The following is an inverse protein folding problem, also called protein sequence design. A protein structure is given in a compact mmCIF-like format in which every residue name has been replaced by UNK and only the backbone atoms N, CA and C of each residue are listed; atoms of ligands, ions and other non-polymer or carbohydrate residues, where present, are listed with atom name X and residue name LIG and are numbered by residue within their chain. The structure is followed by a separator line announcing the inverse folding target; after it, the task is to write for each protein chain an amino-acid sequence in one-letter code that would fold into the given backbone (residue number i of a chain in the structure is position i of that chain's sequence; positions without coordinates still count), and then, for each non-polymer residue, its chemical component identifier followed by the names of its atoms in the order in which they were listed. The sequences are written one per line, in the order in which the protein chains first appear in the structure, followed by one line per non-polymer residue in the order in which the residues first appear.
data_IF_433927310990
#
_entry.id   IF_433927310990
#
_cell.length_a   1.000
_cell.length_b   1.000
_cell.length_c   1.000
_cell.angle_alpha   90.00
_cell.angle_beta   90.00
_cell.angle_gamma   90.00
#
_symmetry.space_group_name_H-M   'P 1'
#
loop_
_entity.id
_entity.type
_entity.pdbx_description
1 polymer ?
#
# COMPACT_ATOMS: atom_id res chain seq x y z
N UNK A 1 12.84 -14.14 7.20
CA UNK A 1 13.12 -13.38 6.26
C UNK A 1 13.69 -11.95 6.97
N UNK A 2 14.79 -11.30 6.95
CA UNK A 2 14.60 -9.55 7.30
C UNK A 2 13.77 -8.90 8.16
N UNK A 3 13.55 -8.11 9.30
CA UNK A 3 12.81 -7.32 9.02
C UNK A 3 12.11 -6.40 8.16
N UNK A 4 13.59 -5.65 7.21
CA UNK A 4 13.76 -5.32 6.91
C UNK A 4 13.14 -4.96 5.47
N UNK A 5 12.76 -6.44 4.79
CA UNK A 5 11.73 -6.80 3.79
C UNK A 5 10.48 -6.74 3.81
N UNK A 6 10.31 -7.14 5.23
CA UNK A 6 8.31 -7.35 5.59
C UNK A 6 8.07 -5.76 5.89
N UNK A 7 8.73 -5.15 6.51
CA UNK A 7 8.35 -3.54 6.81
C UNK A 7 8.63 -2.61 5.74
N UNK A 8 9.99 -2.56 4.69
CA UNK A 8 10.05 -1.94 3.68
C UNK A 8 9.04 -2.27 2.81
N UNK A 9 8.14 -2.88 2.44
CA UNK A 9 7.10 -3.34 1.14
C UNK A 9 5.73 -2.24 2.04
N UNK A 10 5.68 -2.50 2.81
CA UNK A 10 4.99 -1.80 3.61
C UNK A 10 5.09 -0.21 4.06
N UNK A 11 6.26 0.05 3.81
CA UNK A 11 6.72 1.33 3.38
C UNK A 11 6.69 2.27 2.20
N UNK A 12 7.28 1.05 1.39
CA UNK A 12 6.56 1.54 0.18
C UNK A 12 5.06 1.86 -0.43
N UNK A 13 4.24 0.73 -0.15
CA UNK A 13 2.61 1.34 -0.40
C UNK A 13 2.72 2.59 0.41
N UNK A 14 2.88 2.56 1.91
CA UNK A 14 2.49 3.90 2.53
C UNK A 14 2.60 5.38 2.36
N UNK A 15 3.88 5.31 1.52
CA UNK A 15 4.51 6.51 0.84
C UNK A 15 3.83 6.70 -0.77
N UNK A 16 3.84 5.86 -1.57
CA UNK A 16 3.98 5.49 -2.81
C UNK A 16 2.36 6.18 -3.16
N UNK A 17 1.44 5.16 -2.48
CA UNK A 17 0.27 4.81 -2.83
C UNK A 17 -0.89 5.39 -1.58
N UNK A 18 -0.34 5.76 -0.24
CA UNK A 18 -1.56 6.20 1.08
C UNK A 18 -1.33 7.38 0.94
N UNK A 19 0.20 7.77 1.48
CA UNK A 19 0.54 9.45 1.36
C UNK A 19 0.32 10.06 0.01
N UNK A 20 1.05 9.62 -1.77
CA UNK A 20 0.78 9.99 -2.66
C UNK A 20 -0.04 10.26 -3.03
N UNK A 21 -0.98 9.57 -3.43
CA UNK A 21 -2.31 9.67 -4.30
C UNK A 21 -3.15 10.24 -4.02
N UNK A 22 -3.44 11.01 -2.75
CA UNK A 22 -4.98 12.17 -2.16
C UNK A 22 -3.74 13.36 -2.83
N UNK A 23 -2.40 13.28 -2.74
CA UNK A 23 -2.34 15.05 -3.37
C UNK A 23 -2.46 15.01 -4.78
N UNK A 24 -2.84 14.32 -5.18
CA UNK A 24 -2.77 14.34 -7.12
C UNK A 24 -4.64 14.91 -7.18
N UNK A 25 -4.50 15.16 -8.55
CA UNK A 25 -6.02 15.10 -8.84
C UNK A 25 -6.65 16.29 -8.54
N UNK A 26 -7.71 15.90 -8.10
CA UNK A 26 -8.54 16.75 -7.17
C UNK A 26 -8.65 16.56 -5.42
N UNK A 27 -7.76 16.11 -5.29
CA UNK A 27 -7.07 16.02 -3.98
C UNK A 27 -6.63 17.23 -3.51
N UNK A 28 -5.25 16.81 -2.64
CA UNK A 28 -4.79 17.53 -1.74
C UNK A 28 -4.29 19.29 -2.34
N UNK A 29 -3.32 18.92 -3.36
CA UNK A 29 -2.82 19.61 -4.77
C UNK A 29 -3.58 20.58 -5.61
N UNK A 30 -4.76 19.43 -5.96
CA UNK A 30 -5.59 19.93 -6.56
C UNK A 30 -6.48 21.10 -6.06
N UNK A 31 -6.61 21.08 -5.04
CA UNK A 31 -6.97 22.45 -4.24
C UNK A 31 -6.43 22.81 -3.15
N UNK A 32 -5.27 23.55 -3.57
CA UNK A 32 -4.32 23.66 -2.55
C UNK A 32 -4.19 24.50 -1.37
N UNK A 33 -5.52 25.61 -2.05
CA UNK A 33 -6.08 26.43 -0.36
C UNK A 33 -6.82 25.33 0.94
N UNK A 34 -7.75 24.38 0.55
CA UNK A 34 -8.44 24.04 1.59
C UNK A 34 -7.27 22.66 1.86
N UNK A 35 -6.59 22.43 0.77
CA UNK A 35 -5.68 21.09 0.90
C UNK A 35 -4.38 21.29 1.86
N UNK A 36 -3.63 22.43 1.67
CA UNK A 36 -2.52 22.44 2.25
C UNK A 36 -2.90 23.23 3.45
N UNK A 37 -3.44 23.65 3.84
CA UNK A 37 -3.91 24.16 4.99
C UNK A 37 -4.62 23.35 5.78
N UNK A 38 -5.56 22.21 5.31
CA UNK A 38 -5.69 21.22 6.23
C UNK A 38 -4.68 20.15 7.00
N UNK A 39 -3.29 20.16 5.82
CA UNK A 39 -2.71 19.01 5.60
C UNK A 39 -1.66 19.91 7.00
N UNK A 40 -1.25 21.11 6.88
CA UNK A 40 -0.34 21.57 7.47
C UNK A 40 -1.08 21.55 9.21
N UNK A 41 -2.48 21.21 9.52
CA UNK A 41 -3.00 21.38 10.84
C UNK A 41 -2.75 19.71 10.92
N UNK A 42 -3.04 19.29 9.94
CA UNK A 42 -2.43 17.20 10.34
C UNK A 42 -1.08 17.05 10.96
N UNK A 43 0.31 18.12 10.01
CA UNK A 43 0.89 17.75 10.11
C UNK A 43 1.71 18.37 11.95
N UNK A 44 0.91 19.86 12.04
CA UNK A 44 1.51 20.30 13.24
C UNK A 44 0.91 19.51 14.44
N UNK A 45 -0.23 18.78 14.37
CA UNK A 45 -1.23 18.32 15.15
C UNK A 45 -0.60 17.11 16.01
N UNK A 46 -0.51 16.01 14.71
CA UNK A 46 -0.07 14.79 14.43
C UNK A 46 0.92 14.35 14.09
N UNK A 47 1.34 14.85 13.12
CA UNK A 47 3.43 14.37 13.17
C UNK A 47 4.34 15.47 14.32
N UNK A 48 3.90 16.53 14.50
CA UNK A 48 4.59 17.56 15.42
C UNK A 48 4.13 17.29 16.71
N UNK A 49 2.94 16.67 16.52
CA UNK A 49 2.39 15.99 17.92
C UNK A 49 2.05 17.45 18.94
N UNK A 50 1.71 18.63 18.14
CA UNK A 50 1.48 19.81 18.58
C UNK A 50 0.04 19.63 19.01
N UNK A 51 -0.39 20.55 19.98
CA UNK A 51 -2.10 21.00 20.57
C UNK A 51 -2.52 21.90 19.86
N UNK A 52 -3.48 21.54 18.75
CA UNK A 52 -4.56 22.70 18.85
C UNK A 52 -5.40 23.16 19.14
N UNK A 53 -5.69 24.69 18.65
CA UNK A 53 -6.38 25.31 19.79
C UNK A 53 -7.55 24.69 20.91
N UNK A 54 -7.87 24.66 22.07
CA UNK A 54 -9.12 24.31 22.93
C UNK A 54 -9.14 22.94 22.68
N UNK A 55 -7.61 21.77 22.64
CA UNK A 55 -7.76 20.56 22.56
C UNK A 55 -8.82 19.97 21.65
N UNK A 56 -8.97 20.43 20.85
CA UNK A 56 -9.55 19.47 19.31
C UNK A 56 -8.86 18.51 18.52
N UNK A 57 -9.32 17.23 18.71
CA UNK A 57 -8.32 16.54 17.70
C UNK A 57 -8.02 16.95 16.93
N UNK A 58 -6.69 16.35 16.17
CA UNK A 58 -5.92 17.10 15.10
C UNK A 58 -6.50 16.83 14.00
N UNK A 59 -7.07 15.52 13.90
CA UNK A 59 -7.89 15.06 12.34
C UNK A 59 -9.04 15.79 12.56
N UNK A 60 -9.76 16.32 13.63
CA UNK A 60 -11.37 17.01 13.37
C UNK A 60 -11.09 18.19 12.98
N UNK A 61 -10.09 18.83 13.32
CA UNK A 61 -9.12 20.54 13.40
C UNK A 61 -9.07 20.77 12.19
N UNK A 62 -8.57 19.68 11.31
CA UNK A 62 -7.72 19.70 9.84
C UNK A 62 -9.58 19.54 8.92
N UNK A 63 -10.03 18.95 9.27
CA UNK A 63 -11.27 18.89 8.84
C UNK A 63 -12.46 20.30 9.19
N UNK A 64 -12.47 20.42 9.96
CA UNK A 64 -12.91 21.57 10.27
C UNK A 64 -13.04 23.42 9.71
N UNK A 65 -10.99 23.35 9.86
CA UNK A 65 -10.70 24.20 8.98
C UNK A 65 -10.94 24.02 7.03
N UNK A 66 -10.62 22.97 7.18
CA UNK A 66 -11.11 22.94 5.34
C UNK A 66 -12.22 22.99 4.82
N UNK A 67 -13.32 22.60 5.95
CA UNK A 67 -14.78 22.98 5.16
C UNK A 67 -14.76 24.63 5.68
N UNK A 68 -14.35 25.06 6.70
CA UNK A 68 -14.38 27.14 6.67
C UNK A 68 -14.04 27.29 5.57
N UNK A 69 -12.81 26.68 5.06
CA UNK A 69 -12.21 27.34 3.81
C UNK A 69 -12.71 27.35 2.76
N UNK A 70 -13.44 26.23 2.65
CA UNK A 70 -14.53 25.72 1.63
C UNK A 70 -15.94 26.96 1.15
N UNK A 71 -16.45 26.93 2.67
CA UNK A 71 -17.28 27.63 2.74
C UNK A 71 -17.28 29.42 2.34
N UNK A 72 -15.77 29.47 2.89
CA UNK A 72 -15.64 31.28 2.76
C UNK A 72 -14.97 31.19 1.35
N UNK A 73 -14.63 30.01 0.40
CA UNK A 73 -14.47 29.98 -1.02
C UNK A 73 -15.83 30.27 -1.85
N UNK A 74 -16.55 28.94 -1.43
CA UNK A 74 -17.72 29.38 -1.96
C UNK A 74 -18.74 30.57 -1.53
N UNK A 75 -18.64 31.64 -0.83
CA UNK A 75 -19.08 32.93 -0.23
C UNK A 75 -18.42 33.63 -1.45
N UNK A 76 -17.06 33.76 -1.42
CA UNK A 76 -16.33 34.62 -2.70
C UNK A 76 -16.46 34.65 -3.71
N UNK A 77 -16.88 33.07 -4.36
CA UNK A 77 -17.19 32.96 -5.75
C UNK A 77 -18.20 33.31 -5.84
N UNK A 78 -19.45 33.48 -5.31
CA UNK A 78 -20.99 34.02 -4.98
C UNK A 78 -20.83 35.49 -5.06
N UNK A 79 -20.29 36.07 -4.63
CA UNK A 79 -19.65 37.81 -4.51
C UNK A 79 -19.12 38.06 -5.96
N UNK A 80 -17.64 37.53 -6.23
CA UNK A 80 -17.33 37.84 -7.53
C UNK A 80 -16.78 37.41 -8.65
N UNK A 81 -17.13 35.96 -8.57
CA UNK A 81 -17.16 35.10 -9.38
C UNK A 81 -16.37 34.21 -9.87
N UNK A 82 -15.15 34.81 -8.95
CA UNK A 82 -13.52 34.11 -8.94
C UNK A 82 -14.18 32.69 -8.13
N UNK A 83 -13.61 31.10 -8.68
CA UNK A 83 -13.54 30.19 -8.37
C UNK A 83 -12.64 29.92 -7.36
N UNK A 84 -12.33 29.86 -6.00
CA UNK A 84 -11.26 29.43 -5.25
C UNK A 84 -11.39 28.31 -5.08
N UNK A 85 -12.47 27.48 -5.06
CA UNK A 85 -12.76 26.27 -4.53
C UNK A 85 -13.69 25.32 -5.38
N UNK A 86 -13.97 24.32 -6.01
CA UNK A 86 -14.83 23.44 -6.16
C UNK A 86 -16.41 23.24 -5.86
N UNK A 87 -17.23 23.40 -6.72
CA UNK A 87 -18.76 23.27 -6.46
C UNK A 87 -18.69 22.09 -5.11
N UNK A 88 -19.65 22.21 -4.39
CA UNK A 88 -20.16 21.18 -3.55
C UNK A 88 -20.74 20.25 -4.45
N UNK A 89 -20.44 19.29 -4.30
CA UNK A 89 -21.12 17.56 -4.66
C UNK A 89 -22.24 17.37 -3.83
N UNK A 90 -23.53 17.19 -4.57
CA UNK A 90 -24.79 16.39 -3.54
C UNK A 90 -25.30 15.08 -4.22
N UNK A 91 -24.22 14.02 -3.55
CA UNK A 91 -24.59 12.69 -3.93
C UNK A 91 -26.02 12.05 -4.04
N UNK A 92 -26.58 11.78 -4.76
CA UNK A 92 -27.75 10.74 -4.10
C UNK A 92 -28.00 9.93 -3.17
N UNK A 93 -28.12 9.53 -2.20
CA UNK A 93 -28.34 8.77 -1.12
C UNK A 93 -29.48 7.45 -1.60
N UNK A 94 -29.07 6.69 -1.85
CA UNK A 94 -29.69 5.78 -2.76
C UNK A 94 -29.84 4.36 -0.96
N UNK A 95 -31.10 4.10 -0.54
CA UNK A 95 -31.06 2.41 0.11
C UNK A 95 -30.48 1.63 -0.78
N UNK A 96 -29.62 0.59 -1.26
CA UNK A 96 -28.94 -0.49 -1.90
C UNK A 96 -28.74 -1.57 -0.74
N UNK A 97 -30.28 -2.23 -0.73
CA UNK A 97 -29.97 -3.56 0.20
C UNK A 97 -28.43 -4.35 -0.05
N UNK A 98 -27.97 -4.62 1.18
CA UNK A 98 -26.88 -5.04 1.10
C UNK A 98 -27.20 -6.72 0.17
N UNK A 99 -25.65 -7.38 -0.49
CA UNK A 99 -26.36 -8.90 -1.19
C UNK A 99 -25.57 -9.59 0.55
N UNK A 100 -26.28 -9.85 1.38
CA UNK A 100 -25.55 -10.42 2.50
C UNK A 100 -25.30 -12.01 2.51
N UNK A 101 -25.53 -12.38 1.27
CA UNK A 101 -24.74 -13.24 0.40
C UNK A 101 -24.32 -13.84 -0.55
N UNK A 102 -23.33 -12.93 -0.99
CA UNK A 102 -22.78 -12.93 -2.40
C UNK A 102 -21.60 -14.37 -2.78
N UNK A 103 -21.56 -14.95 -1.46
CA UNK A 103 -20.96 -16.17 -2.12
C UNK A 103 -21.61 -17.60 -3.07
N UNK A 104 -23.16 -16.88 -2.64
CA UNK A 104 -23.90 -18.58 -2.78
C UNK A 104 -24.79 -17.86 -4.17
N UNK A 105 -24.52 -16.86 -4.84
CA UNK A 105 -25.28 -15.86 -5.60
C UNK A 105 -24.59 -16.90 -6.85
N UNK A 106 -23.53 -16.79 -7.72
CA UNK A 106 -22.59 -17.81 -8.34
C UNK A 106 -23.16 -18.76 -9.24
N UNK A 107 -23.25 -19.20 -10.21
CA UNK A 107 -23.30 -20.24 -11.07
C UNK A 107 -21.47 -21.15 -11.13
N UNK A 108 -22.07 -22.20 -11.44
CA UNK A 108 -20.38 -22.62 -11.81
C UNK A 108 -19.32 -22.28 -12.86
N UNK A 109 -19.93 -21.14 -13.69
CA UNK A 109 -19.18 -20.38 -14.63
C UNK A 109 -18.42 -19.30 -14.06
N UNK A 110 -19.72 -18.65 -13.11
CA UNK A 110 -18.82 -17.19 -12.49
C UNK A 110 -17.82 -17.57 -11.54
N UNK A 111 -18.02 -18.83 -10.66
CA UNK A 111 -16.95 -19.21 -9.64
C UNK A 111 -15.74 -19.72 -10.38
N UNK A 112 -15.81 -20.30 -11.79
CA UNK A 112 -14.07 -20.49 -12.97
C UNK A 112 -14.03 -19.45 -12.80
N UNK A 113 -14.52 -18.11 -13.02
CA UNK A 113 -13.93 -16.74 -13.49
C UNK A 113 -13.12 -16.18 -12.33
N UNK A 114 -14.27 -16.18 -10.76
CA UNK A 114 -13.68 -16.22 -9.88
C UNK A 114 -12.17 -16.68 -9.14
N UNK A 115 -12.08 -18.08 -9.30
CA UNK A 115 -11.22 -18.62 -9.28
C UNK A 115 -9.88 -18.11 -10.12
N UNK A 116 -9.89 -18.13 -11.34
CA UNK A 116 -8.90 -17.12 -12.57
C UNK A 116 -8.66 -16.50 -11.70
N UNK A 117 -9.80 -15.11 -11.08
CA UNK A 117 -9.17 -13.86 -11.12
C UNK A 117 -8.24 -13.71 -9.15
N UNK A 118 -9.25 -14.66 -9.04
CA UNK A 118 -8.56 -14.81 -7.74
C UNK A 118 -6.99 -15.32 -7.50
N UNK A 119 -6.30 -16.32 -8.46
CA UNK A 119 -4.98 -16.71 -8.91
C UNK A 119 -4.06 -15.64 -8.97
N UNK A 120 -4.92 -14.58 -10.36
CA UNK A 120 -4.33 -13.53 -10.17
C UNK A 120 -4.06 -12.51 -9.45
N UNK A 121 -4.33 -12.19 -7.93
CA UNK A 121 -4.16 -11.80 -6.79
C UNK A 121 -3.37 -12.42 -6.28
N UNK A 122 -3.08 -13.08 -6.26
CA UNK A 122 -2.16 -14.41 -4.99
C UNK A 122 -1.18 -13.61 -4.66
N UNK A 123 -0.40 -12.69 -6.01
CA UNK A 123 0.95 -12.14 -5.69
C UNK A 123 1.04 -10.92 -4.25
N UNK A 124 -0.47 -10.21 -4.93
CA UNK A 124 -0.64 -9.64 -3.98
C UNK A 124 -1.08 -9.65 -2.67
N UNK A 125 -1.98 -10.57 -2.68
CA UNK A 125 -2.87 -10.99 -1.54
C UNK A 125 -1.63 -11.96 -0.50
N UNK A 126 -0.57 -12.25 -0.80
CA UNK A 126 0.11 -13.37 -0.66
C UNK A 126 0.95 -12.52 0.84
N UNK A 127 1.99 -11.17 -0.16
CA UNK A 127 2.76 -10.70 0.61
C UNK A 127 2.05 -9.68 1.73
N UNK A 128 0.42 -9.18 1.41
CA UNK A 128 -0.17 -8.74 1.97
C UNK A 128 -0.75 -9.28 3.62
N UNK A 129 -1.06 -10.47 2.98
CA UNK A 129 -1.38 -11.46 4.42
C UNK A 129 0.01 -11.44 5.20
N UNK A 130 0.88 -11.98 4.88
CA UNK A 130 1.89 -11.99 5.70
C UNK A 130 2.45 -10.27 6.45
N UNK A 131 2.39 -9.42 5.42
CA UNK A 131 2.69 -8.47 6.45
C UNK A 131 1.60 -7.81 7.61
N UNK A 132 0.03 -8.60 7.19
CA UNK A 132 -1.03 -8.54 8.16
C UNK A 132 -0.90 -9.20 9.10
N UNK A 133 0.23 -10.21 9.35
CA UNK A 133 0.56 -11.20 10.38
C UNK A 133 1.00 -10.69 11.04
N UNK A 134 2.70 -9.85 10.47
CA UNK A 134 3.49 -8.96 11.04
C UNK A 134 2.94 -8.40 11.84
N UNK A 135 2.06 -7.19 11.08
CA UNK A 135 1.50 -6.37 11.78
C UNK A 135 0.60 -6.32 13.23
N UNK A 136 0.03 -7.98 13.02
CA UNK A 136 -0.90 -8.31 13.85
C UNK A 136 0.04 -8.81 15.21
N UNK A 137 1.24 -9.24 15.18
CA UNK A 137 2.10 -9.47 16.08
C UNK A 137 2.56 -7.97 16.88
N UNK A 138 2.81 -7.11 16.09
CA UNK A 138 3.13 -5.69 16.71
C UNK A 138 2.17 -5.22 17.07
N UNK A 139 0.70 -5.12 16.83
CA UNK A 139 -0.22 -4.92 17.74
C UNK A 139 -0.36 -5.99 19.14
N UNK A 140 -0.18 -6.93 19.29
CA UNK A 140 0.15 -8.03 20.36
C UNK A 140 1.18 -7.31 21.67
N UNK A 141 2.25 -7.16 20.70
CA UNK A 141 3.50 -6.53 22.04
C UNK A 141 3.32 -5.05 22.03
N UNK A 142 3.13 -4.73 21.22
CA UNK A 142 2.45 -2.92 21.75
C UNK A 142 1.00 -2.80 23.00
N UNK A 143 0.41 -3.63 22.53
CA UNK A 143 -0.64 -4.00 23.58
C UNK A 143 -0.19 -4.53 24.78
N UNK A 144 0.37 -5.69 25.07
CA UNK A 144 1.72 -5.79 26.00
C UNK A 144 1.92 -4.80 26.92
N UNK A 145 2.96 -4.31 25.61
CA UNK A 145 4.12 -2.66 26.44
C UNK A 145 2.73 -1.75 27.32
N UNK A 146 1.62 -1.89 26.79
CA UNK A 146 0.58 -0.79 27.57
C UNK A 146 -0.23 -1.52 28.60
N UNK A 147 0.59 -2.67 29.01
CA UNK A 147 -0.13 -3.65 30.19
C UNK A 147 -0.82 -4.55 29.86
N UNK A 148 -1.63 -4.51 28.61
CA UNK A 148 -2.57 -5.42 28.28
C UNK A 148 -2.09 -6.77 27.08
N UNK A 149 -1.56 -8.09 28.51
CA UNK A 149 -1.25 -9.23 27.61
C UNK A 149 -2.28 -10.03 26.78
N UNK A 150 -2.17 -10.32 25.42
CA UNK A 150 -2.55 -11.64 24.89
C UNK A 150 -2.02 -12.35 24.59
N UNK A 151 -2.64 -13.51 24.12
CA UNK A 151 -2.43 -14.62 23.26
C UNK A 151 -2.18 -14.31 21.72
N UNK A 152 -0.82 -14.25 21.34
CA UNK A 152 -0.68 -14.02 19.55
C UNK A 152 -1.86 -14.77 18.87
N UNK A 153 -1.63 -16.13 18.68
CA UNK A 153 -2.11 -16.91 18.19
C UNK A 153 -3.52 -16.89 18.38
N UNK A 154 -4.01 -17.07 19.29
CA UNK A 154 -5.44 -16.76 19.40
C UNK A 154 -6.13 -15.61 18.93
N UNK A 155 -5.08 -14.01 18.89
CA UNK A 155 -5.73 -13.16 18.05
C UNK A 155 -5.52 -13.24 16.81
N UNK A 156 -4.43 -13.38 15.97
CA UNK A 156 -3.82 -13.99 14.76
C UNK A 156 -5.46 -15.11 14.31
N UNK A 157 -5.73 -16.09 14.55
CA UNK A 157 -6.95 -17.04 14.56
C UNK A 157 -7.98 -16.24 14.16
N UNK A 158 -8.39 -15.26 15.46
CA UNK A 158 -9.65 -14.72 15.27
C UNK A 158 -9.63 -13.66 14.43
N UNK A 159 -8.18 -12.96 13.67
CA UNK A 159 -8.48 -12.23 12.67
C UNK A 159 -8.55 -13.14 11.36
N UNK A 160 -7.91 -13.77 11.13
CA UNK A 160 -7.74 -15.05 9.98
C UNK A 160 -9.64 -15.51 9.69
N UNK A 161 -10.56 -16.01 10.95
CA UNK A 161 -11.73 -16.33 10.71
C UNK A 161 -12.41 -15.34 10.27
N UNK A 162 -12.24 -13.98 10.77
CA UNK A 162 -13.03 -12.35 11.01
C UNK A 162 -12.59 -12.43 9.06
N UNK A 163 -11.55 -12.18 8.95
CA UNK A 163 -11.42 -12.78 7.23
C UNK A 163 -12.22 -13.27 6.25
N UNK A 164 -12.08 -13.77 7.02
CA UNK A 164 -12.53 -15.33 5.97
C UNK A 164 -14.14 -15.15 6.49
N UNK A 165 -14.48 -14.97 7.24
CA UNK A 165 -16.12 -15.01 7.15
C UNK A 165 -16.14 -13.26 6.53
N UNK A 166 -15.43 -12.54 6.58
CA UNK A 166 -15.90 -10.59 5.99
C UNK A 166 -16.14 -11.46 4.21
N UNK A 167 -14.97 -11.73 4.31
CA UNK A 167 -14.71 -12.47 2.40
C UNK A 167 -15.92 -13.11 2.08
N UNK A 168 -16.47 -13.95 2.67
CA UNK A 168 -17.59 -14.69 2.17
C UNK A 168 -19.04 -13.71 2.41
N UNK A 169 -18.94 -12.74 3.03
CA UNK A 169 -20.05 -11.81 3.72
C UNK A 169 -19.74 -10.69 1.70
N UNK A 170 -18.32 -10.96 1.27
CA UNK A 170 -18.43 -10.03 0.10
C UNK A 170 -17.43 -9.09 0.30
N UNK A 171 -16.30 -8.49 1.62
CA UNK A 171 -15.64 -7.79 2.22
C UNK A 171 -14.76 -7.98 1.25
N UNK A 172 -14.14 -7.01 1.06
CA UNK A 172 -12.60 -7.13 -0.44
C UNK A 172 -11.27 -6.80 0.48
N UNK A 173 -10.88 -6.73 1.88
CA UNK A 173 -9.94 -6.51 2.33
C UNK A 173 -9.89 -7.55 3.93
N UNK A 174 -8.77 -7.69 4.23
CA UNK A 174 -8.54 -8.76 5.07
C UNK A 174 -8.43 -7.66 6.80
N UNK A 175 -9.13 -8.41 7.53
CA UNK A 175 -9.19 -7.68 9.06
C UNK A 175 -7.89 -7.37 9.50
N UNK A 176 -7.44 -6.52 10.42
CA UNK A 176 -6.61 -6.50 11.28
C UNK A 176 -7.04 -6.08 12.61
N UNK A 177 -5.91 -6.36 13.92
CA UNK A 177 -5.74 -5.79 15.22
C UNK A 177 -5.91 -3.95 15.16
N UNK A 178 -6.38 -3.71 16.05
CA UNK A 178 -6.35 -1.86 16.22
C UNK A 178 -4.58 -1.80 16.62
N UNK A 179 -4.11 -1.10 14.99
CA UNK A 179 -2.57 -0.50 15.39
C UNK A 179 -2.72 0.85 16.43
N UNK A 180 -2.27 1.08 17.03
CA UNK A 180 -2.29 2.02 18.30
C UNK A 180 -3.04 1.71 19.55
N UNK A 181 -2.87 0.26 20.16
CA UNK A 181 -3.90 -0.05 20.98
C UNK A 181 -3.32 0.72 22.57
N UNK A 182 -2.01 1.15 22.90
CA UNK A 182 -1.75 2.25 23.64
C UNK A 182 -2.79 3.40 23.63
N UNK A 183 -2.28 3.79 22.50
CA UNK A 183 -2.92 4.96 22.21
C UNK A 183 -4.51 5.01 22.93
N UNK A 184 -5.26 4.32 21.99
CA UNK A 184 -6.47 4.05 22.22
C UNK A 184 -7.02 4.09 23.96
N UNK A 185 -6.22 3.14 24.85
CA UNK A 185 -6.17 2.56 26.32
C UNK A 185 -6.09 4.01 26.77
N UNK A 186 -5.20 5.03 26.46
CA UNK A 186 -4.88 6.42 27.13
C UNK A 186 -5.88 7.34 27.04
N UNK A 187 -6.65 6.76 25.98
CA UNK A 187 -7.94 7.87 26.02
C UNK A 187 -9.25 7.25 26.45
N UNK A 188 -9.18 6.07 26.92
CA UNK A 188 -9.88 5.31 27.83
C UNK A 188 -10.80 4.70 26.92
N UNK A 189 -9.89 4.60 25.86
CA UNK A 189 -10.71 3.60 25.16
C UNK A 189 -11.08 1.91 25.23
N UNK A 190 -12.22 1.21 25.42
CA UNK A 190 -12.01 -0.30 25.56
C UNK A 190 -12.95 -1.06 24.43
N UNK A 191 -13.26 -2.22 25.05
CA UNK A 191 -14.23 -3.12 24.28
C UNK A 191 -15.35 -2.82 23.55
N UNK A 192 -15.55 -1.77 24.75
CA UNK A 192 -17.49 -1.04 24.18
C UNK A 192 -17.21 -0.13 23.15
N UNK A 193 -15.76 0.89 22.82
CA UNK A 193 -15.54 1.62 21.68
C UNK A 193 -15.49 0.66 20.45
N UNK A 194 -14.94 -0.55 20.39
CA UNK A 194 -14.60 -1.10 19.34
C UNK A 194 -15.92 -1.75 18.97
N UNK A 195 -16.85 -2.27 19.65
CA UNK A 195 -18.17 -2.58 19.36
C UNK A 195 -18.89 -1.48 18.51
N UNK A 196 -18.96 -0.66 19.28
CA UNK A 196 -19.74 0.86 19.09
C UNK A 196 -19.14 1.57 17.63
N UNK A 197 -17.94 1.11 17.21
CA UNK A 197 -17.23 1.13 15.87
C UNK A 197 -18.06 0.30 14.79
N UNK A 198 -17.66 -0.52 14.96
CA UNK A 198 -18.16 -1.94 14.23
C UNK A 198 -19.34 -1.50 14.11
N UNK A 199 -20.73 -1.44 14.99
CA UNK A 199 -21.71 -0.98 14.88
C UNK A 199 -22.14 0.11 13.98
N UNK A 200 -21.62 1.56 14.58
CA UNK A 200 -21.58 2.07 13.42
C UNK A 200 -21.06 2.40 12.18
N UNK A 201 -19.98 1.90 12.14
CA UNK A 201 -19.22 1.28 11.17
C UNK A 201 -19.91 0.26 9.72
N UNK A 202 -20.46 -0.51 10.62
CA UNK A 202 -21.16 -1.44 9.70
C UNK A 202 -22.49 -1.10 8.98
N UNK A 203 -23.20 -0.66 10.00
CA UNK A 203 -24.75 -0.40 9.69
C UNK A 203 -24.44 1.17 8.45
N UNK A 204 -23.73 1.98 8.78
CA UNK A 204 -23.09 2.95 8.08
C UNK A 204 -22.52 2.61 6.35
N UNK A 205 -21.74 1.23 6.31
CA UNK A 205 -21.76 0.48 5.10
C UNK A 205 -22.86 -0.46 4.78
N UNK A 206 -23.96 -1.16 5.06
CA UNK A 206 -25.00 -1.56 4.76
C UNK A 206 -25.76 -0.74 4.62
N UNK A 207 -25.89 0.72 4.83
CA UNK A 207 -26.74 1.38 4.17
C UNK A 207 -26.93 2.26 3.51
N UNK A 208 -25.51 2.49 3.02
CA UNK A 208 -24.56 3.34 2.13
C UNK A 208 -24.95 4.95 2.63
N UNK A 209 -25.04 4.72 3.75
CA UNK A 209 -24.61 6.09 4.14
C UNK A 209 -23.29 6.84 4.22
N UNK A 210 -22.46 6.06 4.02
CA UNK A 210 -20.89 6.56 3.51
C UNK A 210 -20.88 7.27 2.63
N UNK A 211 -21.53 7.37 1.32
CA UNK A 211 -22.02 8.46 0.44
C UNK A 211 -21.97 9.44 0.87
N UNK A 212 -22.92 10.07 1.93
CA UNK A 212 -22.65 11.93 2.65
C UNK A 212 -21.46 12.34 2.54
N UNK A 213 -20.41 10.91 2.83
CA UNK A 213 -18.80 11.67 2.74
C UNK A 213 -18.04 12.62 1.98
N UNK A 214 -18.99 12.17 0.78
CA UNK A 214 -18.17 12.82 -0.90
C UNK A 214 -18.83 14.06 -0.68
N UNK A 215 -19.81 14.49 -0.03
CA UNK A 215 -19.83 16.07 0.30
C UNK A 215 -18.72 16.91 0.34
N UNK A 216 -17.76 16.18 1.21
CA UNK A 216 -16.91 16.59 2.25
C UNK A 216 -15.70 16.97 1.12
N UNK A 217 -15.07 18.18 1.07
CA UNK A 217 -14.15 18.72 -0.30
C UNK A 217 -13.16 17.54 0.52
N UNK A 218 -12.58 16.79 -1.07
CA UNK A 218 -11.27 16.04 -0.69
C UNK A 218 -10.03 16.91 0.11
N UNK A 219 -9.95 18.02 -0.45
CA UNK A 219 -8.79 18.83 0.10
C UNK A 219 -8.89 18.47 1.91
N UNK A 220 -9.81 18.49 2.22
CA UNK A 220 -9.85 18.68 3.70
C UNK A 220 -10.06 17.51 4.09
N UNK A 221 -10.89 16.11 3.62
CA UNK A 221 -10.42 14.93 4.13
C UNK A 221 -9.63 14.06 3.85
N UNK A 222 -8.56 14.48 2.85
CA UNK A 222 -7.64 13.47 2.11
C UNK A 222 -6.27 13.47 3.13
N UNK A 223 -5.90 14.76 3.65
CA UNK A 223 -4.89 15.07 4.59
C UNK A 223 -4.59 13.90 5.46
N UNK A 224 -5.37 13.21 6.35
CA UNK A 224 -5.45 12.14 7.03
C UNK A 224 -4.61 11.08 6.79
N UNK A 225 -4.74 10.55 5.19
CA UNK A 225 -3.97 9.61 4.75
C UNK A 225 -2.60 9.91 4.46
N UNK A 226 -2.30 11.33 4.53
CA UNK A 226 -0.89 12.08 4.08
C UNK A 226 0.02 11.30 5.46
N UNK A 227 -1.23 11.65 6.49
CA UNK A 227 0.14 11.31 8.05
C UNK A 227 -0.19 9.87 8.41
N UNK A 228 -1.19 9.37 7.85
CA UNK A 228 -1.30 7.64 7.84
C UNK A 228 0.10 7.12 7.20
N UNK A 229 0.47 7.39 5.94
CA UNK A 229 1.41 7.07 5.28
C UNK A 229 2.96 7.79 5.48
N UNK A 230 2.89 8.62 6.14
CA UNK A 230 4.42 9.57 6.31
C UNK A 230 4.21 8.34 8.44
N UNK A 231 3.48 8.54 9.09
CA UNK A 231 3.40 7.61 10.12
C UNK A 231 4.13 6.10 9.89
N UNK A 232 3.47 5.53 8.66
CA UNK A 232 3.72 3.97 8.86
C UNK A 232 5.25 3.97 8.28
N UNK A 233 5.75 4.52 6.97
CA UNK A 233 6.58 5.15 6.38
C UNK A 233 8.00 5.10 7.68
N UNK A 234 7.63 6.24 8.43
CA UNK A 234 8.63 6.27 9.77
C UNK A 234 8.68 5.35 10.48
N UNK A 235 7.43 4.58 10.85
CA UNK A 235 7.62 3.65 11.55
C UNK A 235 8.57 2.20 10.99
N UNK A 236 8.45 1.93 10.09
CA UNK A 236 9.39 1.02 9.21
C UNK A 236 10.72 1.44 9.33
N UNK A 237 11.16 2.56 9.45
CA UNK A 237 12.65 2.78 9.60
C UNK A 237 13.20 2.54 10.90
N UNK A 238 12.40 3.15 11.69
CA UNK A 238 12.52 2.99 13.21
C UNK A 238 12.69 1.53 13.61
N UNK A 239 11.75 0.83 13.65
CA UNK A 239 11.52 -1.05 13.58
C UNK A 239 12.40 -1.50 13.24
N UNK A 240 13.46 -0.96 11.63
CA UNK A 240 14.69 -1.77 11.33
C UNK A 240 15.71 -1.12 11.54
N UNK A 241 17.16 -2.44 11.86
CA UNK A 241 17.99 -1.95 12.13
C UNK A 241 18.43 -1.02 11.34
N UNK A 242 19.60 0.47 11.54
CA UNK A 242 19.91 1.10 11.13
C UNK A 242 20.94 1.27 9.58
N UNK A 243 21.48 -0.04 9.90
CA UNK A 243 22.32 -0.92 8.60
C UNK A 243 21.43 -1.06 7.48
N UNK A 244 20.28 -1.32 8.00
CA UNK A 244 19.12 -1.85 6.74
C UNK A 244 18.23 -0.96 5.95
N UNK A 245 18.62 0.57 6.40
CA UNK A 245 17.78 1.41 5.91
C UNK A 245 17.82 1.36 4.87
N UNK A 246 18.90 1.36 3.91
CA UNK A 246 19.12 0.76 2.57
C UNK A 246 18.10 0.03 1.98
N UNK A 247 18.18 -1.19 2.52
CA UNK A 247 16.68 -1.94 2.20
C UNK A 247 15.55 -1.39 2.16
N UNK A 248 15.38 -1.07 3.16
CA UNK A 248 13.87 -0.53 2.76
C UNK A 248 13.78 0.41 1.97
N UNK A 249 14.84 1.50 1.80
CA UNK A 249 14.15 2.54 1.01
C UNK A 249 14.56 1.82 -0.75
N UNK A 250 15.00 0.85 -0.64
CA UNK A 250 15.29 0.10 -1.83
C UNK A 250 13.91 -0.62 -2.19
N UNK A 251 13.35 -0.87 -1.40
CA UNK A 251 11.88 -1.69 -1.24
C UNK A 251 10.50 -0.58 -1.42
N UNK A 252 11.08 0.91 -2.31
CA UNK A 252 10.03 1.82 -2.31
C UNK A 252 10.10 1.93 -3.64
N UNK A 253 10.91 1.25 -4.34
CA UNK A 253 11.21 1.59 -5.85
C UNK A 253 9.93 0.64 -6.74
N UNK A 254 9.85 -0.19 -6.39
CA UNK A 254 9.02 -1.04 -7.62
C UNK A 254 6.99 -0.29 -7.04
N UNK A 255 7.06 0.16 -5.71
CA UNK A 255 5.61 0.76 -5.35
C UNK A 255 5.82 2.11 -6.50
N UNK A 256 6.81 3.11 -6.61
CA UNK A 256 7.05 4.30 -7.19
C UNK A 256 6.58 4.12 -8.57
N UNK A 257 6.96 2.52 -9.36
CA UNK A 257 6.36 2.44 -10.86
C UNK A 257 5.40 1.90 -10.93
N UNK A 258 4.63 1.07 -9.92
CA UNK A 258 2.96 1.53 -9.25
C UNK A 258 2.25 2.68 -9.29
N UNK A 259 2.75 3.52 -8.74
CA UNK A 259 2.39 4.82 -8.28
C UNK A 259 2.11 5.50 -9.71
N UNK A 260 3.38 5.66 -10.47
CA UNK A 260 3.59 6.63 -11.71
C UNK A 260 2.62 5.64 -12.26
N UNK A 261 2.58 3.94 -12.80
CA UNK A 261 1.09 3.62 -13.42
C UNK A 261 0.30 3.85 -13.38
N UNK A 262 -0.13 4.25 -11.84
CA UNK A 262 -1.53 5.21 -11.78
C UNK A 262 -1.75 5.84 -12.47
N UNK A 263 -0.91 6.86 -12.30
CA UNK A 263 -0.97 8.25 -12.61
C UNK A 263 -1.18 8.39 -14.29
N UNK A 264 -0.44 7.62 -14.81
CA UNK A 264 -0.20 7.55 -16.16
C UNK A 264 -1.90 6.98 -16.99
N UNK A 265 -2.19 5.86 -16.39
CA UNK A 265 -3.86 5.28 -16.32
C UNK A 265 -4.82 6.38 -16.18
N UNK A 266 -4.79 7.41 -14.88
CA UNK A 266 -5.67 8.29 -14.63
C UNK A 266 -5.18 9.90 -15.90
N UNK A 267 -4.42 9.36 -16.30
CA UNK A 267 -4.73 10.61 -17.94
C UNK A 267 -5.16 10.08 -18.87
N UNK A 268 -4.61 8.86 -19.48
CA UNK A 268 -4.87 8.06 -20.72
C UNK A 268 -6.08 7.49 -20.28
N UNK A 269 -7.09 7.30 -19.72
CA UNK A 269 -7.83 6.07 -19.53
C UNK A 269 -7.67 4.87 -20.31
N UNK A 270 -8.45 4.33 -20.93
CA UNK A 270 -8.43 3.34 -21.54
C UNK A 270 -7.16 3.23 -22.77
N UNK A 271 -6.95 4.41 -23.28
CA UNK A 271 -5.48 4.69 -24.31
C UNK A 271 -4.55 4.60 -23.99
N UNK A 272 -3.60 3.73 -24.83
CA UNK A 272 -1.97 3.75 -24.93
C UNK A 272 -1.63 4.76 -25.14
N UNK A 273 -0.26 5.28 -25.10
CA UNK A 273 0.46 6.23 -25.58
C UNK A 273 0.94 5.67 -27.06
N UNK A 274 1.03 6.94 -27.66
CA UNK A 274 1.08 6.41 -29.43
C UNK A 274 2.43 6.64 -29.85
N UNK A 275 3.74 7.81 -29.00
CA UNK A 275 5.24 7.12 -29.32
C UNK A 275 5.66 5.61 -28.78
N UNK A 276 6.87 5.94 -29.17
CA UNK A 276 7.23 3.98 -29.22
C UNK A 276 8.14 4.58 -27.87
N UNK A 277 8.96 5.51 -27.33
CA UNK A 277 9.70 5.74 -26.22
C UNK A 277 8.23 5.81 -24.82
N UNK A 278 6.54 6.28 -25.36
CA UNK A 278 6.43 6.18 -24.27
C UNK A 278 5.28 4.75 -24.21
N UNK A 279 5.23 4.18 -24.98
CA UNK A 279 5.16 2.32 -24.81
C UNK A 279 6.05 1.64 -24.25
N UNK A 280 7.49 2.17 -24.22
CA UNK A 280 8.43 1.50 -24.08
C UNK A 280 8.44 1.84 -22.28
N UNK A 281 8.36 3.18 -21.85
CA UNK A 281 7.92 3.55 -20.37
C UNK A 281 6.55 2.77 -20.18
N UNK A 282 5.97 2.92 -20.61
CA UNK A 282 4.25 2.40 -19.95
C UNK A 282 4.83 0.90 -19.63
N UNK A 283 5.34 0.18 -20.54
CA UNK A 283 5.69 -1.30 -20.87
C UNK A 283 6.70 -1.67 -19.44
N UNK A 284 7.90 -0.83 -19.43
CA UNK A 284 8.73 -1.17 -17.56
C UNK A 284 8.02 -0.59 -16.53
N UNK A 285 7.56 0.45 -16.53
CA UNK A 285 6.75 0.82 -15.40
C UNK A 285 5.86 -0.46 -15.27
N UNK A 286 5.12 -1.08 -16.43
CA UNK A 286 4.31 -2.01 -15.72
C UNK A 286 5.01 -3.28 -15.01
N UNK A 287 5.85 -3.79 -16.37
CA UNK A 287 6.90 -4.68 -15.55
C UNK A 287 7.51 -4.48 -13.88
N UNK A 288 7.45 -3.21 -13.53
CA UNK A 288 8.21 -3.00 -12.59
C UNK A 288 6.69 -3.11 -11.41
N UNK A 289 5.82 -2.81 -11.95
CA UNK A 289 4.52 -2.64 -10.85
C UNK A 289 4.08 -4.01 -10.60
N UNK A 290 3.64 -4.79 -11.84
CA UNK A 290 3.46 -5.90 -11.51
C UNK A 290 4.12 -6.84 -10.72
N UNK A 291 3.17 -7.37 -9.55
CA UNK A 291 3.68 -7.76 -8.01
C UNK A 291 4.73 -7.16 -7.01
N UNK A 292 4.88 -5.50 -7.71
CA UNK A 292 5.52 -5.00 -7.00
C UNK A 292 5.93 -5.08 -5.01
N UNK A 293 4.73 -5.45 -4.55
CA UNK A 293 4.68 -5.91 -3.01
C UNK A 293 5.84 -7.26 -3.16
N UNK A 294 5.97 -8.54 -3.78
CA UNK A 294 7.20 -9.25 -3.61
C UNK A 294 8.24 -8.52 -3.88
N UNK A 295 8.12 -8.13 -5.81
CA UNK A 295 9.45 -7.48 -5.72
C UNK A 295 10.23 -6.91 -4.54
N UNK A 296 9.26 -5.60 -3.93
CA UNK A 296 9.73 -4.72 -2.71
C UNK A 296 10.53 -5.74 -1.51
N UNK A 297 9.40 -6.80 -1.30
CA UNK A 297 10.06 -7.85 -0.39
C UNK A 297 11.38 -8.55 -0.49
N UNK A 298 11.43 -9.32 -1.94
CA UNK A 298 12.68 -10.02 -2.40
C UNK A 298 13.61 -9.01 -2.36
N UNK A 299 13.26 -7.82 -2.75
CA UNK A 299 15.05 -6.73 -3.34
C UNK A 299 15.28 -6.22 -1.46
N UNK A 300 14.30 -6.13 -0.92
CA UNK A 300 14.90 -5.75 0.48
C UNK A 300 15.72 -6.86 1.12
N UNK A 301 14.55 -8.15 1.20
CA UNK A 301 15.47 -9.45 1.90
C UNK A 301 16.53 -9.35 1.57
N UNK A 302 16.69 -9.50 -0.23
CA UNK A 302 18.43 -9.49 -0.54
C UNK A 302 19.16 -8.44 -0.44
N UNK A 303 19.21 -7.35 -0.23
CA UNK A 303 19.76 -6.09 0.21
C UNK A 303 20.05 -6.42 1.45
N UNK A 304 19.37 -6.64 2.54
CA UNK A 304 19.83 -6.54 3.89
C UNK A 304 20.38 -8.03 4.34
N UNK A 305 20.39 -9.27 3.51
CA UNK A 305 20.75 -10.23 3.55
C UNK A 305 22.42 -9.72 3.14
N UNK A 306 22.87 -9.07 2.00
CA UNK A 306 24.06 -8.59 1.75
C UNK A 306 24.62 -7.70 2.78
N UNK A 307 23.88 -6.34 3.10
CA UNK A 307 24.78 -5.81 3.86
C UNK A 307 25.00 -6.94 5.49
N UNK A 308 23.85 -7.79 5.87
CA UNK A 308 24.41 -8.33 6.82
C UNK A 308 26.34 -9.24 6.45
N UNK A 309 26.79 -9.80 5.20
CA UNK A 309 27.44 -10.41 4.59
C UNK A 309 26.80 -12.13 4.64
N UNK A 310 25.72 -12.16 4.38
CA UNK A 310 25.16 -13.44 4.23
C UNK A 310 25.02 -13.43 2.41
N UNK A 311 26.03 -13.34 1.94
CA UNK A 311 25.81 -13.44 0.66
C UNK A 311 25.30 -14.53 -0.48
N UNK A 312 25.57 -15.58 0.14
CA UNK A 312 24.67 -17.23 0.04
C UNK A 312 23.31 -17.29 -0.12
N UNK A 313 22.82 -16.49 0.85
CA UNK A 313 21.14 -16.36 1.59
C UNK A 313 20.46 -15.34 0.68
N UNK A 314 20.96 -14.36 -0.12
CA UNK A 314 20.66 -13.76 -0.60
C UNK A 314 20.64 -14.40 -2.24
N UNK A 315 21.51 -15.08 -2.92
CA UNK A 315 21.43 -15.24 -3.92
C UNK A 315 20.72 -16.62 -4.05
N UNK A 316 20.10 -17.10 -2.82
CA UNK A 316 18.82 -18.29 -2.66
C UNK A 316 17.62 -17.13 -3.37
N UNK A 317 17.74 -15.75 -2.51
CA UNK A 317 16.37 -14.81 -2.53
C UNK A 317 16.26 -14.70 -3.85
N UNK A 318 17.41 -13.95 -4.41
CA UNK A 318 17.69 -13.75 -6.08
C UNK A 318 17.08 -15.01 -7.18
N UNK A 319 17.47 -16.58 -6.83
CA UNK A 319 16.94 -17.40 -7.27
C UNK A 319 15.41 -17.46 -7.25
N UNK A 320 14.96 -17.53 -6.25
CA UNK A 320 13.09 -17.43 -5.73
C UNK A 320 12.72 -16.00 -6.53
N UNK A 321 13.26 -14.84 -6.93
CA UNK A 321 12.86 -13.74 -7.60
C UNK A 321 12.65 -14.47 -9.19
N UNK A 322 13.61 -14.99 -9.79
CA UNK A 322 14.27 -15.46 -10.73
C UNK A 322 12.46 -16.59 -11.04
N UNK A 323 12.45 -17.39 -10.60
CA UNK A 323 11.28 -18.47 -10.03
C UNK A 323 10.12 -17.78 -10.66
N UNK A 324 9.79 -16.99 -9.67
CA UNK A 324 8.60 -15.93 -10.01
C UNK A 324 8.39 -14.69 -11.24
N UNK A 325 9.53 -14.17 -11.51
CA UNK A 325 9.75 -13.78 -13.15
C UNK A 325 8.94 -14.30 -14.04
N UNK A 326 9.55 -15.62 -13.88
CA UNK A 326 9.31 -16.75 -15.11
C UNK A 326 7.81 -16.92 -15.40
N UNK A 327 6.97 -17.04 -14.23
CA UNK A 327 5.71 -17.55 -14.53
C UNK A 327 4.43 -16.15 -14.62
N UNK A 328 5.64 -14.33 -13.66
CA UNK A 328 4.83 -13.55 -14.10
C UNK A 328 4.16 -13.11 -12.73
N UNK A 329 4.67 -14.09 -11.59
CA UNK A 329 4.32 -13.29 -10.16
C UNK A 329 4.66 -12.25 -9.98
N UNK A 330 6.11 -12.20 -10.39
CA UNK A 330 6.28 -10.76 -10.38
C UNK A 330 6.84 -10.04 -11.96
N UNK A 331 7.04 -8.94 -12.22
CA UNK A 331 7.33 -8.80 -13.37
C UNK A 331 6.69 -8.88 -14.96
N UNK A 332 5.38 -9.79 -14.59
CA UNK A 332 4.31 -9.99 -15.39
C UNK A 332 4.65 -8.40 -16.45
N UNK A 333 4.65 -8.95 -17.74
CA UNK A 333 4.67 -7.74 -18.96
C UNK A 333 3.24 -7.28 -19.54
N UNK A 334 2.11 -8.41 -18.74
CA UNK A 334 0.63 -8.21 -19.12
C UNK A 334 0.24 -7.13 -18.27
N UNK A 335 -0.92 -6.55 -18.84
CA UNK A 335 -1.97 -5.85 -18.52
C UNK A 335 -2.68 -5.92 -17.31
N UNK A 336 -3.14 -7.25 -17.25
CA UNK A 336 -4.26 -8.21 -16.38
C UNK A 336 -3.47 -8.46 -14.97
N UNK A 337 -2.08 -8.50 -15.00
CA UNK A 337 -0.88 -8.91 -14.24
C UNK A 337 -0.93 -10.62 -13.78
N UNK A 338 -1.43 -11.28 -14.98
CA UNK A 338 -1.67 -12.55 -14.46
C UNK A 338 -0.32 -13.26 -14.37
N UNK A 339 -0.64 -14.82 -13.96
CA UNK A 339 0.12 -15.74 -13.34
C UNK A 339 0.23 -16.30 -14.33
N UNK A 340 1.36 -16.81 -15.68
CA UNK A 340 1.40 -17.55 -17.03
C UNK A 340 2.50 -18.11 -17.12
N UNK A 341 2.53 -19.18 -17.55
CA UNK A 341 4.19 -19.92 -18.25
C UNK A 341 4.25 -18.32 -19.32
N UNK A 342 6.06 -18.09 -19.30
CA UNK A 342 6.39 -17.75 -20.25
C UNK A 342 5.82 -17.63 -22.04
N UNK A 343 5.82 -18.54 -22.65
CA UNK A 343 5.22 -18.83 -23.51
C UNK A 343 3.55 -18.56 -23.85
N UNK A 344 3.21 -18.79 -22.53
CA UNK A 344 1.37 -18.16 -22.66
C UNK A 344 1.72 -16.25 -22.96
N UNK A 345 2.00 -15.65 -21.57
CA UNK A 345 2.67 -14.53 -21.26
C UNK A 345 2.65 -14.24 -22.86
N UNK A 346 3.60 -14.68 -23.38
CA UNK A 346 4.41 -14.28 -24.97
C UNK A 346 3.14 -14.00 -25.94
N UNK A 347 2.34 -14.87 -26.35
CA UNK A 347 1.05 -14.95 -27.10
C UNK A 347 0.52 -13.81 -26.57
N UNK A 348 0.41 -13.52 -25.42
CA UNK A 348 -1.06 -13.10 -24.93
C UNK A 348 -0.73 -11.16 -24.96
N UNK A 349 1.11 -11.05 -25.27
CA UNK A 349 0.93 -9.39 -25.64
C UNK A 349 0.30 -9.10 -26.57
N UNK A 350 -0.69 -8.03 -26.19
CA UNK A 350 -1.22 -7.09 -27.52
C UNK A 350 0.50 -6.64 -28.61
N UNK A 351 -0.29 -6.92 -29.80
CA UNK A 351 0.57 -6.23 -30.73
C UNK A 351 0.78 -5.33 -30.87
N UNK A 352 0.80 -4.47 -30.27
CA UNK A 352 1.23 -2.56 -30.09
C UNK A 352 2.06 -2.85 -28.92
N UNK A 353 2.55 -3.94 -28.33
CA UNK A 353 3.56 -3.87 -27.42
C UNK A 353 4.55 -5.13 -27.84
N UNK A 354 4.59 -5.47 -28.72
CA UNK A 354 5.61 -6.52 -29.83
C UNK A 354 6.89 -6.21 -28.94
N UNK A 355 7.51 -5.02 -30.10
CA UNK A 355 8.46 -4.35 -30.16
C UNK A 355 9.18 -3.94 -28.97
N UNK A 356 8.83 -3.19 -27.95
CA UNK A 356 8.72 -2.55 -26.70
C UNK A 356 9.15 -3.81 -25.81
N UNK A 357 8.47 -4.87 -25.52
CA UNK A 357 8.83 -5.93 -24.99
C UNK A 357 9.84 -7.12 -25.34
N UNK A 358 10.81 -6.84 -26.09
CA UNK A 358 11.89 -7.46 -26.64
C UNK A 358 12.73 -7.99 -25.93
N UNK A 359 13.07 -6.73 -24.62
CA UNK A 359 13.91 -7.39 -24.02
C UNK A 359 13.71 -7.26 -22.66
N UNK A 360 11.99 -7.40 -21.92
CA UNK A 360 11.24 -7.69 -20.61
C UNK A 360 10.70 -8.13 -20.51
N UNK A 361 10.81 -9.63 -21.47
CA UNK A 361 9.78 -10.61 -21.21
C UNK A 361 9.93 -11.32 -20.41
N UNK A 362 9.46 -12.39 -19.48
CA UNK A 362 9.70 -13.23 -18.21
C UNK A 362 10.72 -14.22 -17.72
N UNK A 363 11.05 -14.43 -19.57
CA UNK A 363 12.72 -15.24 -19.88
C UNK A 363 13.63 -13.41 -19.47
N UNK A 364 13.64 -12.45 -19.73
CA UNK A 364 14.79 -11.52 -19.39
C UNK A 364 14.83 -11.37 -18.35
N UNK A 365 13.56 -11.07 -17.44
CA UNK A 365 13.65 -10.73 -15.81
C UNK A 365 14.40 -11.63 -14.71
N UNK A 366 14.20 -13.45 -15.58
CA UNK A 366 14.47 -14.50 -14.62
C UNK A 366 15.96 -14.58 -14.82
N UNK A 367 16.53 -14.53 -16.22
CA UNK A 367 17.87 -14.54 -16.25
C UNK A 367 18.14 -13.30 -15.37
N UNK A 368 17.80 -11.99 -15.99
CA UNK A 368 18.72 -11.04 -14.82
C UNK A 368 19.27 -11.41 -13.32
N UNK A 369 17.68 -11.80 -12.77
CA UNK A 369 17.59 -12.91 -11.51
C UNK A 369 18.85 -13.52 -11.55
N UNK A 370 18.88 -14.77 -11.98
CA UNK A 370 19.84 -15.79 -11.91
C UNK A 370 21.19 -15.56 -12.08
N UNK A 371 21.47 -14.40 -13.08
CA UNK A 371 23.05 -13.77 -13.36
C UNK A 371 23.44 -13.24 -11.92
N UNK A 372 22.88 -12.40 -11.54
CA UNK A 372 22.40 -11.78 -10.40
C UNK A 372 22.81 -12.39 -8.99
N UNK A 373 22.34 -13.47 -8.88
CA UNK A 373 22.40 -14.60 -8.26
C UNK A 373 23.99 -15.24 -8.19
N UNK A 374 24.36 -15.69 -9.21
CA UNK A 374 25.20 -16.63 -9.57
C UNK A 374 26.68 -15.41 -9.44
N UNK A 375 26.28 -13.76 -9.79
CA UNK A 375 27.07 -12.51 -9.36
C UNK A 375 27.71 -12.72 -7.73
N UNK A 376 26.67 -12.67 -6.87
CA UNK A 376 26.59 -12.96 -5.35
C UNK A 376 27.58 -14.14 -5.05
N UNK A 377 26.90 -14.93 -5.44
CA UNK A 377 27.33 -16.63 -5.10
C UNK A 377 28.96 -16.34 -5.69
N UNK A 378 29.34 -15.94 -6.55
CA UNK A 378 31.05 -16.02 -6.64
C UNK A 378 31.69 -14.99 -5.60
N UNK A 379 30.99 -13.80 -5.35
CA UNK A 379 31.14 -12.47 -4.48
C UNK A 379 31.30 -13.39 -3.02
N UNK A 380 30.44 -14.78 -2.97
CA UNK A 380 30.84 -15.14 -1.43
C UNK A 380 31.64 -16.41 -1.39
N UNK A 381 32.44 -16.77 -2.60
CA UNK A 381 33.43 -17.29 -2.66
C UNK A 381 34.65 -16.55 -1.81
N UNK A 382 35.10 -15.37 -2.44
CA UNK A 382 35.83 -14.67 -1.81
C UNK A 382 36.18 -13.95 -0.48
N UNK A 383 37.09 -13.31 -0.39
CA UNK A 383 37.01 -12.85 1.89
C UNK A 383 36.42 -12.08 1.75
N UNK A 384 35.16 -12.08 2.52
CA UNK A 384 33.90 -11.44 3.30
C UNK A 384 34.76 -10.36 3.91
N UNK A 385 34.29 -8.85 3.29
CA UNK A 385 34.81 -7.60 4.12
C UNK A 385 33.71 -6.82 4.30
N UNK A 386 32.11 -6.93 4.80
CA UNK A 386 31.27 -6.55 5.13
C UNK A 386 31.14 -6.02 6.19
N UNK A 387 31.99 -7.16 6.80
CA UNK A 387 32.20 -6.28 8.59
C UNK A 387 33.28 -5.03 8.83
N UNK A 388 33.80 -4.51 7.77
CA UNK A 388 34.65 -3.54 7.90
C UNK A 388 34.22 -2.38 7.48
N UNK A 389 33.00 -2.16 6.98
CA UNK A 389 32.34 -0.94 6.66
C UNK A 389 30.77 -0.69 7.62
N UNK A 390 30.63 -1.56 8.03
CA UNK A 390 29.62 -1.49 8.84
C UNK A 390 29.69 -1.72 10.47
N UNK A 391 31.37 -1.64 10.65
CA UNK A 391 30.92 -1.68 12.08
C UNK A 391 30.93 -0.48 12.55
N UNK A 392 29.77 -0.58 13.85
CA UNK A 392 29.56 0.48 14.44
C UNK A 392 30.59 0.97 15.42
N UNK A 393 31.10 2.46 14.84
CA UNK A 393 32.23 2.98 15.40
C UNK A 393 31.75 3.21 16.89
N UNK A 394 30.37 2.66 17.55
CA UNK A 394 30.81 3.07 18.87
C UNK A 394 30.31 1.54 19.72
N UNK A 395 30.56 0.47 19.18
CA UNK A 395 30.61 -0.84 19.40
C UNK A 395 31.86 -1.28 20.59
N UNK A 396 32.37 -0.67 20.62
CA UNK A 396 34.10 -0.81 20.99
C UNK A 396 33.84 -0.45 23.45
#
# INVERSE_FOLDING_TARGET
MPRAGLLGSLAAIALALIAFLPLVNDGIAGVPVIGIVSMMVILVTLVAHRRFFGNIPGALAALLVGLLIHAVGIAIHSWTGISVVPPLNFPQVSFVPPVLWPFGEGDAAWWTAVWGEALRYLPVALPFALATIVGGIDCVESAAAAGDEYDTRGILLTEAVASVFAGILGGVIQTTPYIGHPAYKKMGGRSGYTLATALVVGIGGLTGAFVVLEMLPKGALFPILVFVGVEITAASFLVTPVRHHAAVALATLPALAAMALLCIKSIFGPMDPTSEMGLNTLQTLRCMANGFLLTSLLWATAMAMMIDGRLRAASVVLVIAALFSLVGVIHSPLPDERVAFPWQVLADVPSAYANVITYQTPWHWAIAYILSAALIWLLALGKDNANEVYADPNEV
#
